data_IF_449684131583
#
_entry.id   IF_449684131583
#
_cell.length_a   1.000
_cell.length_b   1.000
_cell.length_c   1.000
_cell.angle_alpha   90.00
_cell.angle_beta   90.00
_cell.angle_gamma   90.00
#
_symmetry.space_group_name_H-M   'P 1'
#
loop_
_entity.id
_entity.type
_entity.pdbx_description
1 polymer ?
#
# COMPACT_ATOMS: atom_id res chain seq x y z
N UNK A 1 7.72 -6.65 27.68
CA UNK A 1 9.23 -6.27 27.51
C UNK A 1 9.11 -4.72 27.96
N UNK A 2 9.59 -4.02 28.41
CA UNK A 2 9.31 -2.60 28.62
C UNK A 2 9.89 -1.90 26.92
N UNK A 3 8.83 -0.69 27.25
CA UNK A 3 8.48 -0.19 25.61
C UNK A 3 8.48 1.48 25.40
N UNK A 4 9.26 1.90 25.04
CA UNK A 4 9.17 3.24 24.59
C UNK A 4 8.22 3.67 23.48
N UNK A 5 7.32 4.23 23.13
CA UNK A 5 6.50 4.59 22.23
C UNK A 5 6.66 6.13 21.53
N UNK A 6 7.14 6.36 20.21
CA UNK A 6 7.21 7.46 19.75
C UNK A 6 5.85 7.41 18.68
N UNK A 7 5.20 8.82 19.47
CA UNK A 7 3.91 9.06 18.76
C UNK A 7 4.03 10.94 18.34
N UNK A 8 3.93 10.60 16.86
CA UNK A 8 4.09 12.13 16.05
C UNK A 8 2.99 13.00 16.52
N UNK A 9 2.54 13.99 16.80
CA UNK A 9 1.64 15.15 16.95
C UNK A 9 1.00 15.90 15.79
N UNK A 10 1.88 15.16 14.58
CA UNK A 10 1.05 15.86 13.37
C UNK A 10 1.73 14.87 12.57
N UNK A 11 1.43 15.20 10.47
CA UNK A 11 1.13 14.36 9.97
C UNK A 11 3.17 15.05 9.48
N UNK A 12 3.78 14.60 10.00
CA UNK A 12 5.07 14.98 9.90
C UNK A 12 6.62 13.76 9.76
N UNK A 13 5.97 12.59 9.76
CA UNK A 13 6.56 11.14 9.68
C UNK A 13 8.10 11.64 10.03
N UNK A 14 7.47 11.82 11.93
CA UNK A 14 8.92 11.76 12.04
C UNK A 14 10.34 12.12 11.88
N UNK A 15 10.54 13.71 11.79
CA UNK A 15 11.62 14.51 11.30
C UNK A 15 12.99 14.08 12.38
N UNK A 16 14.31 14.25 11.44
CA UNK A 16 15.18 13.84 12.80
C UNK A 16 15.26 14.63 13.65
N UNK A 17 15.16 16.15 13.65
CA UNK A 17 15.16 17.17 14.75
C UNK A 17 14.63 16.27 15.85
N UNK A 18 13.28 16.27 15.53
CA UNK A 18 12.42 15.50 16.49
C UNK A 18 13.12 14.81 17.47
N UNK A 19 13.82 13.55 16.72
CA UNK A 19 14.62 12.36 17.50
C UNK A 19 15.75 13.12 18.20
N UNK A 20 16.38 13.80 17.56
CA UNK A 20 17.71 14.23 18.08
C UNK A 20 17.72 14.91 19.47
N UNK A 21 16.11 15.95 19.32
CA UNK A 21 16.08 16.41 20.39
C UNK A 21 15.42 15.59 21.59
N UNK A 22 15.31 14.84 21.37
CA UNK A 22 14.22 13.57 22.21
C UNK A 22 15.08 12.50 22.88
N UNK A 23 16.22 11.85 22.08
CA UNK A 23 17.43 10.89 22.21
C UNK A 23 18.02 10.91 23.50
N UNK A 24 18.74 12.40 24.31
CA UNK A 24 19.64 12.74 25.58
C UNK A 24 18.51 12.17 26.76
N UNK A 25 17.58 12.74 26.46
CA UNK A 25 16.24 12.02 27.94
C UNK A 25 16.17 11.01 28.17
N UNK A 26 15.93 9.61 26.80
CA UNK A 26 15.34 8.83 27.16
C UNK A 26 16.98 7.79 26.97
N UNK A 27 17.99 8.19 26.06
CA UNK A 27 19.39 7.35 26.28
C UNK A 27 19.84 6.67 27.72
N UNK A 28 19.69 7.44 28.72
CA UNK A 28 20.18 6.68 30.09
C UNK A 28 19.33 5.71 30.31
N UNK A 29 17.86 5.57 29.89
CA UNK A 29 16.98 4.35 29.51
C UNK A 29 17.39 3.54 28.71
N UNK A 30 17.89 3.26 27.99
CA UNK A 30 18.09 2.84 26.26
C UNK A 30 19.38 1.98 26.69
N UNK A 31 20.24 2.72 27.14
CA UNK A 31 21.73 2.15 27.47
C UNK A 31 21.39 0.95 28.30
N UNK A 32 20.51 0.62 29.56
CA UNK A 32 20.15 -0.34 30.31
C UNK A 32 20.10 -1.57 29.72
N UNK A 33 19.47 -1.73 28.38
CA UNK A 33 19.02 -2.67 27.53
C UNK A 33 20.40 -3.09 26.41
N UNK A 34 21.16 -4.40 26.44
CA UNK A 34 21.62 -4.61 25.39
C UNK A 34 20.77 -5.07 23.92
N UNK A 35 20.05 -5.71 24.20
CA UNK A 35 19.51 -5.74 22.79
C UNK A 35 17.86 -4.86 22.80
N UNK A 36 17.75 -4.08 21.78
CA UNK A 36 16.63 -2.91 21.41
C UNK A 36 16.23 -3.32 20.25
N UNK A 37 14.67 -3.70 19.92
CA UNK A 37 13.88 -3.65 18.84
C UNK A 37 13.28 -2.60 18.64
N UNK A 38 13.53 -1.99 17.52
CA UNK A 38 12.75 -0.83 16.87
C UNK A 38 11.59 -1.29 16.21
N UNK A 39 9.86 -1.41 16.27
CA UNK A 39 9.48 -1.63 15.11
C UNK A 39 7.71 -0.82 15.18
N UNK A 40 7.49 -0.96 13.53
CA UNK A 40 6.62 -0.27 13.46
C UNK A 40 5.96 -1.10 12.13
N UNK A 41 4.68 0.14 11.91
CA UNK A 41 3.72 -0.40 10.54
C UNK A 41 3.60 0.98 9.97
N UNK A 42 3.97 0.95 8.30
CA UNK A 42 3.78 2.18 7.69
C UNK A 42 4.97 3.34 7.84
N UNK A 43 4.35 4.57 8.16
CA UNK A 43 4.89 5.62 8.66
C UNK A 43 5.79 4.94 10.32
N UNK A 44 5.09 4.75 11.14
CA UNK A 44 5.85 3.55 12.38
C UNK A 44 7.25 2.92 11.78
N UNK A 45 6.89 2.16 10.30
CA UNK A 45 7.96 1.12 10.03
C UNK A 45 9.17 1.85 9.12
N UNK A 46 8.77 3.22 8.31
CA UNK A 46 9.51 3.97 8.48
C UNK A 46 10.40 4.94 9.57
N UNK A 47 9.85 5.07 10.76
CA UNK A 47 10.46 5.93 11.69
C UNK A 47 11.56 4.33 12.17
N UNK A 48 11.15 3.42 12.26
CA UNK A 48 11.73 2.53 13.16
C UNK A 48 13.10 2.03 12.57
N UNK A 49 13.17 2.00 10.86
CA UNK A 49 15.11 2.00 9.70
C UNK A 49 15.20 3.24 10.15
N UNK A 50 14.46 4.31 9.61
CA UNK A 50 15.46 5.91 9.83
C UNK A 50 15.87 5.95 11.29
N UNK A 51 15.78 6.16 12.03
CA UNK A 51 15.99 6.27 13.76
C UNK A 51 16.43 4.76 14.07
N UNK A 52 17.01 3.83 13.37
CA UNK A 52 17.42 2.66 14.16
C UNK A 52 18.72 3.19 14.47
N UNK A 53 20.17 3.43 13.69
CA UNK A 53 21.06 3.97 14.37
C UNK A 53 21.16 5.02 15.76
N UNK A 54 20.28 6.33 15.17
CA UNK A 54 19.97 7.18 16.32
C UNK A 54 19.36 6.48 17.80
N UNK A 55 18.58 5.33 17.94
CA UNK A 55 17.96 4.52 18.75
C UNK A 55 18.75 3.74 19.22
N UNK A 56 19.44 3.19 18.56
CA UNK A 56 20.80 2.01 18.70
C UNK A 56 19.86 0.85 18.36
N UNK A 57 19.15 0.91 17.71
CA UNK A 57 18.23 -0.66 17.44
C UNK A 57 19.21 -1.34 17.39
N UNK A 58 19.25 -3.11 17.72
CA UNK A 58 20.10 -3.86 17.39
C UNK A 58 19.33 -4.87 16.79
N UNK A 59 17.79 -4.71 16.61
CA UNK A 59 16.72 -5.63 15.53
C UNK A 59 16.14 -4.05 15.01
N UNK A 60 15.45 -4.64 13.97
CA UNK A 60 14.63 -3.84 13.12
C UNK A 60 13.78 -4.53 12.38
N UNK A 61 11.91 -4.45 13.04
CA UNK A 61 11.34 -4.75 12.21
C UNK A 61 9.91 -4.16 11.89
N UNK A 62 10.19 -3.71 10.33
CA UNK A 62 9.62 -2.78 10.00
C UNK A 62 8.13 -3.26 8.90
N UNK A 63 7.89 -3.32 8.89
CA UNK A 63 6.38 -3.37 8.46
C UNK A 63 5.89 -2.81 7.26
N UNK A 64 5.36 -2.90 6.14
CA UNK A 64 5.49 -2.10 5.13
C UNK A 64 5.81 -0.53 4.74
N UNK A 65 6.67 -0.56 5.29
CA UNK A 65 7.64 0.72 5.79
C UNK A 65 7.30 1.73 4.19
N UNK A 66 7.29 3.13 4.18
CA UNK A 66 7.90 3.79 3.27
C UNK A 66 9.43 4.20 3.28
N UNK A 67 9.97 4.56 2.24
CA UNK A 67 11.14 4.77 1.81
C UNK A 67 11.42 6.22 2.43
N UNK A 68 10.48 7.32 1.40
CA UNK A 68 10.15 8.38 1.77
C UNK A 68 8.94 8.94 1.33
N UNK A 69 8.42 9.72 1.96
CA UNK A 69 7.18 10.49 2.06
C UNK A 69 7.09 11.58 0.94
N UNK A 70 8.50 12.77 0.70
CA UNK A 70 8.68 13.43 0.11
C UNK A 70 8.27 13.50 -1.05
N UNK A 71 7.84 14.19 -1.48
CA UNK A 71 6.57 13.76 -2.56
C UNK A 71 7.94 14.10 -3.74
N UNK A 72 8.52 14.86 -4.08
CA UNK A 72 9.77 15.26 -5.10
C UNK A 72 10.87 13.87 -5.14
N UNK A 73 10.53 13.11 -3.97
CA UNK A 73 11.90 12.24 -3.68
C UNK A 73 11.07 10.87 -4.33
N UNK A 74 9.73 10.91 -4.10
CA UNK A 74 8.95 9.90 -4.20
C UNK A 74 7.94 9.67 -4.98
N UNK A 75 8.12 10.65 -5.95
CA UNK A 75 6.91 11.33 -6.90
C UNK A 75 5.38 10.20 -7.74
N UNK A 76 6.27 8.91 -7.55
CA UNK A 76 4.95 8.24 -7.25
C UNK A 76 3.80 7.40 -6.04
N UNK A 77 4.30 7.88 -5.16
CA UNK A 77 3.74 8.00 -3.81
C UNK A 77 3.12 8.58 -3.31
N UNK A 78 1.89 8.55 -4.20
CA UNK A 78 0.71 9.38 -4.00
C UNK A 78 -0.24 8.88 -2.91
N UNK A 79 -0.38 8.23 -2.60
CA UNK A 79 -1.74 7.29 -1.18
C UNK A 79 -1.26 8.16 -0.14
N UNK A 80 -0.35 8.78 0.27
CA UNK A 80 -0.24 9.33 1.65
C UNK A 80 -0.06 11.23 1.54
N UNK A 81 -0.11 11.80 0.59
CA UNK A 81 0.00 13.38 0.76
C UNK A 81 -1.30 13.98 1.63
N UNK A 82 -2.38 13.52 1.52
CA UNK A 82 -2.90 14.36 2.43
C UNK A 82 -3.01 14.04 3.76
N UNK A 83 -2.31 12.93 4.38
CA UNK A 83 -1.61 13.09 5.78
C UNK A 83 -0.21 13.84 5.90
N UNK A 84 0.23 14.22 5.00
CA UNK A 84 1.46 15.15 5.57
C UNK A 84 0.95 16.71 5.62
N UNK A 85 1.38 17.06 6.76
CA UNK A 85 1.25 18.70 7.33
C UNK A 85 2.24 19.13 6.61
N UNK A 86 3.12 18.83 6.94
CA UNK A 86 5.06 19.29 6.59
C UNK A 86 5.57 18.94 5.95
N UNK A 87 6.05 18.53 4.93
CA UNK A 87 7.60 17.95 4.81
C UNK A 87 8.91 18.14 5.52
N UNK A 88 9.36 17.72 6.57
CA UNK A 88 10.72 18.13 6.24
C UNK A 88 11.96 17.61 4.75
N UNK A 89 12.97 17.72 5.11
CA UNK A 89 14.10 17.78 4.29
C UNK A 89 14.70 16.55 4.87
N UNK A 90 15.46 15.63 3.47
CA UNK A 90 16.03 14.27 3.70
C UNK A 90 15.16 13.41 4.81
N UNK A 91 14.13 12.89 3.57
CA UNK A 91 13.11 12.19 4.43
C UNK A 91 13.24 10.73 4.02
N UNK A 92 14.33 10.73 3.00
CA UNK A 92 14.63 9.63 2.73
C UNK A 92 15.34 8.48 3.69
N UNK A 93 15.33 7.23 3.28
CA UNK A 93 16.13 6.22 4.14
C UNK A 93 17.45 6.67 3.78
N UNK A 94 18.26 6.64 4.22
CA UNK A 94 19.77 6.28 3.93
C UNK A 94 20.46 4.97 4.73
N UNK A 95 21.81 4.81 4.46
CA UNK A 95 22.70 3.67 4.99
C UNK A 95 22.62 4.61 6.19
N UNK A 96 23.48 5.63 6.55
CA UNK A 96 23.67 6.95 7.66
C UNK A 96 22.57 6.63 8.83
N UNK A 97 21.29 6.52 8.37
CA UNK A 97 20.18 6.23 9.20
C UNK A 97 20.27 4.78 9.98
N UNK A 98 20.94 4.28 9.32
CA UNK A 98 20.38 2.40 9.50
C UNK A 98 21.68 1.88 10.86
N UNK A 99 20.42 1.20 11.65
CA UNK A 99 21.77 0.40 12.36
C UNK A 99 20.69 -0.81 13.18
N UNK A 100 21.71 -1.88 13.18
CA UNK A 100 21.20 -3.55 13.31
C UNK A 100 20.73 -4.54 12.57
N UNK A 101 20.64 -5.58 12.52
CA UNK A 101 19.76 -6.17 11.95
C UNK A 101 18.29 -5.67 11.78
N UNK A 102 18.34 -5.24 9.91
CA UNK A 102 16.50 -5.09 9.41
C UNK A 102 16.00 -6.07 9.44
N UNK A 103 14.85 -6.30 9.40
CA UNK A 103 13.44 -6.91 8.55
C UNK A 103 12.29 -6.14 8.11
N UNK A 104 12.13 -6.53 6.65
CA UNK A 104 11.62 -5.67 6.08
C UNK A 104 10.11 -6.63 5.50
N UNK A 105 9.00 -6.34 6.46
CA UNK A 105 8.19 -7.38 5.75
C UNK A 105 6.87 -6.24 4.83
N UNK A 106 6.67 -7.12 3.81
CA UNK A 106 5.97 -6.04 2.91
C UNK A 106 5.03 -7.16 1.88
N UNK A 107 4.12 -6.42 1.01
CA UNK A 107 3.24 -7.10 0.28
C UNK A 107 4.20 -6.56 -1.57
N UNK A 108 5.02 -7.76 -2.11
CA UNK A 108 5.83 -7.29 -3.19
C UNK A 108 4.82 -7.58 -4.37
N UNK A 109 3.13 -7.34 -4.09
CA UNK A 109 2.23 -7.33 -5.75
C UNK A 109 1.90 -6.00 -5.50
N UNK A 110 1.90 -5.51 -4.48
CA UNK A 110 1.60 -3.98 -4.69
C UNK A 110 2.87 -2.35 -4.95
N UNK A 111 2.55 -1.21 -4.58
CA UNK A 111 2.75 0.12 -4.07
C UNK A 111 4.05 -0.50 -3.45
N UNK A 112 3.53 -0.83 -2.11
CA UNK A 112 5.12 -1.28 -0.98
C UNK A 112 6.35 -1.74 -1.84
N UNK A 113 6.47 -2.79 -3.05
CA UNK A 113 7.23 -3.18 -3.38
C UNK A 113 8.51 -1.79 -3.72
N UNK A 114 8.17 -0.81 -4.38
CA UNK A 114 9.09 -0.03 -4.73
C UNK A 114 9.41 0.56 -3.36
N UNK A 115 8.81 1.14 -2.12
CA UNK A 115 9.50 1.27 -1.25
C UNK A 115 10.62 0.61 -0.43
N UNK A 116 10.29 -1.47 -0.41
CA UNK A 116 11.25 -2.29 0.24
C UNK A 116 12.35 -2.08 -1.23
N UNK A 117 12.14 -1.80 -2.25
CA UNK A 117 13.20 -1.52 -3.27
C UNK A 117 14.46 -0.54 -3.44
N UNK A 118 13.67 0.46 -2.35
CA UNK A 118 14.76 1.89 -2.38
C UNK A 118 15.54 0.92 -1.05
N UNK A 119 14.75 0.89 0.02
CA UNK A 119 15.12 0.66 1.32
C UNK A 119 16.18 -0.66 1.06
N UNK A 120 15.92 -1.69 0.27
CA UNK A 120 17.22 -2.12 -0.10
C UNK A 120 18.37 -2.19 -0.84
N UNK A 121 17.97 -0.86 -1.28
CA UNK A 121 18.77 -0.25 -2.23
C UNK A 121 19.92 0.83 -1.48
N UNK A 122 19.59 1.08 -0.26
CA UNK A 122 19.89 2.80 0.70
C UNK A 122 20.37 2.07 1.48
N UNK A 123 20.17 0.72 2.26
CA UNK A 123 20.82 -0.29 3.21
C UNK A 123 20.89 -1.81 3.20
N UNK A 124 21.61 -2.25 4.20
CA UNK A 124 21.14 -3.51 4.06
C UNK A 124 20.30 -4.14 5.20
N UNK A 125 19.16 -4.68 4.37
CA UNK A 125 17.94 -5.18 5.04
C UNK A 125 17.49 -6.64 4.19
N UNK A 126 17.17 -7.70 5.24
CA UNK A 126 16.10 -8.62 4.92
C UNK A 126 15.00 -8.38 4.69
N UNK A 127 15.06 -8.56 3.49
CA UNK A 127 12.90 -8.61 2.65
C UNK A 127 12.22 -9.51 2.90
N UNK A 128 11.32 -9.87 3.67
CA UNK A 128 10.57 -10.53 4.03
C UNK A 128 9.35 -10.71 3.16
N UNK A 129 8.40 -11.47 2.02
CA UNK A 129 7.50 -11.05 1.17
C UNK A 129 6.26 -11.73 1.99
N UNK A 130 4.96 -10.76 2.04
CA UNK A 130 3.99 -11.05 2.50
C UNK A 130 3.17 -10.65 1.32
N UNK A 131 3.04 -11.62 0.13
CA UNK A 131 1.90 -11.55 -1.57
C UNK A 131 0.99 -11.36 -0.93
N UNK A 132 0.48 -10.44 -1.25
CA UNK A 132 -1.24 -10.15 -1.40
C UNK A 132 -1.70 -10.41 -0.14
N UNK A 133 -1.19 -9.60 1.39
CA UNK A 133 -1.29 -8.75 2.16
C UNK A 133 -2.15 -7.50 1.87
N UNK A 134 -1.66 -6.68 0.42
CA UNK A 134 -2.01 -5.65 1.01
C UNK A 134 -1.05 -3.96 1.95
N UNK A 135 -1.18 -2.95 1.95
CA UNK A 135 -0.57 -2.26 2.58
C UNK A 135 -0.35 -2.92 4.33
N UNK A 136 -1.23 -3.39 4.50
CA UNK A 136 -1.71 -3.58 6.09
C UNK A 136 -1.08 -4.98 6.52
N UNK A 137 0.14 -5.39 6.51
CA UNK A 137 1.09 -5.91 6.38
C UNK A 137 1.00 -6.64 8.47
N UNK A 138 0.18 -5.66 9.12
CA UNK A 138 0.51 -5.71 10.92
C UNK A 138 -0.89 -6.75 10.54
N UNK A 139 -2.09 -6.78 10.12
CA UNK A 139 -2.99 -7.86 10.31
C UNK A 139 -2.89 -9.41 10.11
N UNK A 140 -1.57 -9.42 9.67
CA UNK A 140 -0.83 -11.00 9.82
C UNK A 140 -0.43 -10.93 11.55
N UNK A 141 -0.35 -9.95 12.00
CA UNK A 141 0.14 -10.48 13.19
C UNK A 141 -0.88 -9.91 14.54
N UNK A 142 -2.01 -9.63 14.62
CA UNK A 142 -3.09 -9.43 15.14
C UNK A 142 -2.83 -9.89 17.13
N UNK A 143 -2.54 -11.06 17.19
CA UNK A 143 -2.47 -11.59 18.31
C UNK A 143 -1.47 -11.45 19.09
N UNK A 144 -1.42 -11.10 20.23
CA UNK A 144 0.11 -11.04 21.24
C UNK A 144 0.69 -12.34 21.17
N UNK A 145 0.16 -13.50 20.83
CA UNK A 145 0.96 -14.93 20.40
C UNK A 145 1.85 -14.91 19.30
N UNK A 146 0.78 -14.35 18.42
CA UNK A 146 1.79 -14.48 16.79
C UNK A 146 2.82 -13.15 16.78
N UNK A 147 2.69 -12.39 17.01
CA UNK A 147 3.60 -11.29 17.10
C UNK A 147 4.57 -11.16 17.83
N UNK A 148 4.62 -11.64 19.70
CA UNK A 148 5.44 -12.84 19.95
C UNK A 148 6.18 -13.96 19.53
N UNK A 149 5.87 -14.23 18.57
CA UNK A 149 6.91 -15.35 17.96
C UNK A 149 7.55 -14.77 17.22
N UNK A 150 7.07 -13.82 16.25
CA UNK A 150 7.63 -13.03 15.26
C UNK A 150 8.86 -12.24 15.76
N UNK A 151 8.47 -12.06 16.86
CA UNK A 151 9.78 -10.91 17.82
C UNK A 151 10.94 -11.58 17.96
N UNK A 152 10.46 -13.30 18.29
CA UNK A 152 11.36 -14.38 19.08
C UNK A 152 12.07 -14.65 17.61
N UNK A 153 11.65 -14.78 16.46
CA UNK A 153 12.31 -15.30 14.91
C UNK A 153 13.11 -13.91 14.58
N UNK A 154 12.45 -12.47 15.07
CA UNK A 154 13.84 -11.43 15.00
C UNK A 154 15.04 -11.78 15.90
N UNK A 155 14.67 -11.83 17.44
CA UNK A 155 15.94 -11.55 17.66
C UNK A 155 17.15 -12.59 17.64
N UNK A 156 16.44 -13.86 16.94
CA UNK A 156 17.18 -14.98 16.59
C UNK A 156 17.70 -15.04 15.22
N UNK A 157 17.28 -13.57 14.98
CA UNK A 157 17.72 -14.05 13.04
C UNK A 157 17.22 -14.82 12.35
N UNK A 158 15.69 -15.66 12.46
CA UNK A 158 15.58 -16.74 12.11
C UNK A 158 14.38 -16.08 10.71
N UNK A 159 15.08 -16.04 9.63
CA UNK A 159 14.43 -15.53 8.59
C UNK A 159 13.16 -16.46 7.93
N UNK A 160 13.80 -17.59 8.14
CA UNK A 160 12.51 -19.33 7.71
C UNK A 160 11.63 -19.00 8.36
N UNK A 161 11.82 -19.05 9.86
CA UNK A 161 10.73 -18.92 10.76
C UNK A 161 9.48 -17.86 10.87
N UNK A 162 10.28 -16.47 9.97
CA UNK A 162 9.61 -15.47 9.93
C UNK A 162 8.58 -15.51 8.45
N UNK A 163 9.08 -16.35 7.75
CA UNK A 163 8.54 -16.63 6.66
C UNK A 163 7.38 -17.49 6.65
N UNK A 164 7.65 -18.62 7.69
CA UNK A 164 6.54 -19.58 7.71
C UNK A 164 5.60 -18.69 8.70
N UNK A 165 5.74 -17.82 9.25
CA UNK A 165 4.38 -17.48 9.95
C UNK A 165 4.05 -16.20 9.02
N UNK A 166 4.13 -15.54 8.27
CA UNK A 166 3.77 -15.18 7.41
C UNK A 166 3.08 -15.74 6.49
N UNK A 167 3.34 -16.87 6.22
CA UNK A 167 3.15 -17.69 4.94
C UNK A 167 1.49 -18.41 5.69
N UNK A 168 1.73 -18.76 7.03
CA UNK A 168 0.54 -19.71 8.27
C UNK A 168 -0.25 -18.21 8.21
N UNK A 169 -0.25 -17.27 8.58
CA UNK A 169 -1.35 -16.51 8.88
C UNK A 169 -1.63 -15.27 7.59
N UNK A 170 -1.09 -15.62 6.42
CA UNK A 170 -1.82 -14.93 4.94
C UNK A 170 -2.64 -15.73 4.96
N UNK A 171 -2.91 -17.14 4.58
CA UNK A 171 -3.88 -18.46 4.57
C UNK A 171 -5.11 -18.16 5.44
N UNK A 172 -5.11 -17.40 6.91
CA UNK A 172 -6.11 -17.25 7.67
C UNK A 172 -7.01 -15.62 7.51
N UNK A 173 -6.16 -14.88 6.33
CA UNK A 173 -7.00 -13.66 5.87
C UNK A 173 -8.09 -13.42 5.50
N UNK A 174 -9.45 -13.55 5.74
CA UNK A 174 -10.75 -13.28 4.98
C UNK A 174 -11.12 -13.55 3.94
N UNK A 175 -10.57 -12.36 3.27
CA UNK A 175 -10.03 -12.17 1.91
C UNK A 175 -9.15 -12.96 0.96
N UNK A 176 -8.41 -13.55 1.18
CA UNK A 176 -7.08 -14.05 0.50
C UNK A 176 -7.71 -15.04 -0.83
N UNK A 177 -8.71 -15.46 -0.76
CA UNK A 177 -8.98 -16.30 -1.75
C UNK A 177 -9.64 -15.13 -2.33
N UNK A 178 -10.45 -14.29 -2.56
CA UNK A 178 -10.79 -13.02 -3.19
C UNK A 178 -9.30 -12.61 -4.05
N UNK A 179 -8.16 -12.65 -3.14
CA UNK A 179 -7.22 -11.58 -3.93
C UNK A 179 -6.39 -12.40 -4.51
N UNK A 180 -6.35 -13.93 -4.00
CA UNK A 180 -5.59 -14.77 -4.95
C UNK A 180 -6.37 -14.97 -6.20
N UNK A 181 -7.79 -15.34 -6.77
CA UNK A 181 -8.55 -15.40 -7.46
C UNK A 181 -8.47 -14.24 -8.46
N UNK A 182 -8.42 -12.77 -7.89
CA UNK A 182 -7.86 -11.49 -8.36
C UNK A 182 -6.63 -11.31 -9.05
N UNK A 183 -5.69 -11.88 -8.41
CA UNK A 183 -4.16 -11.86 -8.75
C UNK A 183 -4.00 -13.01 -10.18
N UNK A 184 -4.81 -13.93 -10.41
CA UNK A 184 -5.09 -14.56 -11.25
C UNK A 184 -5.52 -14.19 -12.36
N UNK A 185 -6.91 -13.93 -11.85
CA UNK A 185 -7.40 -13.06 -13.15
C UNK A 185 -6.35 -11.89 -14.00
N UNK A 186 -5.82 -11.33 -13.10
CA UNK A 186 -4.80 -9.76 -13.80
C UNK A 186 -4.10 -10.50 -14.26
N UNK A 187 -3.08 -11.53 -13.60
CA UNK A 187 -2.18 -12.46 -14.49
C UNK A 187 -2.89 -12.67 -16.09
N UNK A 188 -3.88 -13.37 -16.05
CA UNK A 188 -4.83 -13.61 -17.07
C UNK A 188 -5.08 -12.61 -18.31
N UNK A 189 -5.44 -11.66 -17.54
CA UNK A 189 -5.81 -9.82 -18.20
C UNK A 189 -4.13 -9.62 -18.96
N UNK A 190 -3.25 -9.41 -18.47
CA UNK A 190 -2.04 -9.03 -18.54
C UNK A 190 -1.11 -9.76 -19.74
N UNK A 191 -1.92 -10.72 -20.13
CA UNK A 191 -1.65 -11.75 -21.19
C UNK A 191 -2.65 -12.00 -22.38
N UNK A 192 -3.45 -11.42 -22.09
CA UNK A 192 -4.64 -11.01 -23.51
C UNK A 192 -5.73 -11.96 -23.31
N UNK A 193 -5.74 -13.02 -22.44
CA UNK A 193 -6.55 -14.24 -22.02
C UNK A 193 -7.76 -13.46 -21.20
N UNK A 194 -8.09 -13.03 -22.17
CA UNK A 194 -9.76 -12.43 -21.32
C UNK A 194 -10.63 -13.22 -21.36
N UNK A 195 -11.45 -14.51 -21.54
CA UNK A 195 -12.06 -15.23 -21.56
C UNK A 195 -11.87 -15.89 -20.51
N UNK A 196 -10.17 -16.61 -19.78
CA UNK A 196 -10.14 -17.15 -18.71
C UNK A 196 -10.06 -15.65 -17.53
N UNK A 197 -9.59 -14.64 -18.15
CA UNK A 197 -9.08 -13.12 -16.97
C UNK A 197 -10.90 -13.47 -16.96
N UNK A 198 -11.90 -13.28 -17.39
CA UNK A 198 -13.32 -12.47 -16.96
C UNK A 198 -14.09 -13.78 -16.12
N UNK A 199 -13.56 -14.98 -16.66
CA UNK A 199 -14.19 -16.30 -15.58
C UNK A 199 -13.60 -16.32 -14.02
N UNK A 200 -12.35 -16.03 -14.19
CA UNK A 200 -11.62 -16.24 -13.05
C UNK A 200 -11.85 -14.28 -12.02
N UNK A 201 -12.63 -13.92 -12.70
CA UNK A 201 -12.54 -12.42 -12.17
C UNK A 201 -14.00 -12.21 -11.87
N UNK A 202 -15.33 -13.13 -12.54
CA UNK A 202 -16.29 -13.06 -11.86
C UNK A 202 -16.47 -14.23 -10.93
N UNK A 203 -15.38 -14.55 -10.65
CA UNK A 203 -15.11 -15.65 -9.16
C UNK A 203 -14.84 -14.92 -8.30
N UNK A 204 -13.46 -13.80 -8.51
CA UNK A 204 -13.58 -12.78 -7.34
C UNK A 204 -14.68 -12.17 -7.28
N UNK A 205 -15.23 -11.45 -7.78
CA UNK A 205 -16.38 -10.98 -7.55
C UNK A 205 -17.72 -11.25 -6.76
N UNK A 206 -17.84 -12.93 -7.16
CA UNK A 206 -18.94 -13.15 -6.36
C UNK A 206 -18.07 -14.09 -4.73
N UNK A 207 -17.10 -13.97 -4.72
CA UNK A 207 -16.66 -14.22 -3.32
C UNK A 207 -17.38 -13.37 -2.14
N UNK A 208 -17.92 -14.12 -1.20
CA UNK A 208 -18.61 -13.26 -0.09
C UNK A 208 -17.23 -12.60 0.69
N UNK A 209 -15.84 -12.55 0.75
CA UNK A 209 -15.48 -11.87 1.56
C UNK A 209 -14.63 -10.63 0.29
N UNK A 210 -15.27 -10.34 -0.05
CA UNK A 210 -14.90 -8.96 -1.42
C UNK A 210 -14.19 -8.34 -0.63
N UNK A 211 -13.20 -7.65 -1.89
CA UNK A 211 -12.19 -6.90 -1.54
C UNK A 211 -12.35 -5.33 -1.91
N UNK A 212 -12.34 -4.15 -1.61
CA UNK A 212 -12.28 -2.46 -2.50
C UNK A 212 -11.55 -3.03 -4.06
N UNK A 213 -11.81 -2.67 -4.98
CA UNK A 213 -11.50 -2.69 -6.21
C UNK A 213 -11.55 -4.06 -7.08
N UNK A 214 -11.90 -4.86 -6.81
CA UNK A 214 -11.96 -6.58 -6.62
C UNK A 214 -12.53 -6.37 -8.51
N UNK A 215 -14.17 -5.37 -8.59
CA UNK A 215 -14.60 -5.32 -9.54
C UNK A 215 -13.99 -4.17 -10.53
N UNK A 216 -13.16 -3.91 -10.14
CA UNK A 216 -11.94 -3.48 -11.21
C UNK A 216 -11.65 -4.14 -12.77
N UNK A 217 -11.22 -4.82 -12.74
CA UNK A 217 -10.54 -5.78 -12.90
C UNK A 217 -11.91 -6.26 -14.17
N UNK A 218 -12.69 -6.79 -13.51
CA UNK A 218 -13.55 -7.28 -14.51
C UNK A 218 -14.25 -5.95 -15.35
N UNK A 219 -14.37 -4.60 -14.64
CA UNK A 219 -14.69 -3.74 -15.63
C UNK A 219 -13.65 -3.28 -16.97
N UNK A 220 -12.70 -3.65 -16.65
CA UNK A 220 -11.32 -3.67 -17.20
C UNK A 220 -11.85 -4.24 -18.26
N UNK A 221 -11.91 -5.57 -18.21
CA UNK A 221 -11.85 -6.81 -19.20
C UNK A 221 -13.17 -6.81 -20.31
N UNK A 222 -13.96 -6.25 -19.46
CA UNK A 222 -15.80 -5.96 -20.04
C UNK A 222 -15.14 -4.56 -21.22
N UNK A 223 -14.11 -3.98 -21.15
CA UNK A 223 -14.11 -2.74 -21.54
C UNK A 223 -13.15 -3.35 -22.55
N UNK A 224 -12.44 -4.03 -22.53
CA UNK A 224 -11.30 -4.30 -23.20
C UNK A 224 -11.97 -5.53 -24.47
N UNK A 225 -13.09 -6.34 -23.42
CA UNK A 225 -13.80 -7.04 -25.15
C UNK A 225 -15.14 -6.54 -25.72
N UNK A 226 -15.29 -4.78 -26.12
CA UNK A 226 -16.44 -4.46 -26.00
C UNK A 226 -17.58 -4.47 -25.49
N UNK A 227 -17.46 -4.70 -24.59
CA UNK A 227 -19.17 -4.90 -23.44
C UNK A 227 -19.18 -3.66 -22.90
N UNK A 228 -19.59 -2.43 -22.97
CA UNK A 228 -19.53 -1.47 -21.75
C UNK A 228 -20.64 -1.18 -21.21
N UNK A 229 -21.89 -1.48 -21.72
CA UNK A 229 -22.78 -2.15 -20.67
C UNK A 229 -22.97 -2.99 -19.62
N UNK A 230 -22.24 -3.90 -19.48
CA UNK A 230 -22.14 -4.80 -18.81
C UNK A 230 -21.19 -4.07 -18.00
N UNK A 231 -20.07 -3.52 -18.33
CA UNK A 231 -18.81 -2.77 -17.52
C UNK A 231 -19.39 -1.96 -16.83
N UNK A 232 -20.03 -0.92 -17.19
CA UNK A 232 -21.11 0.11 -16.09
C UNK A 232 -21.80 -0.48 -14.94
N UNK A 233 -22.62 -1.72 -15.66
CA UNK A 233 -23.22 -1.85 -14.39
C UNK A 233 -22.01 -2.48 -13.21
N UNK A 234 -21.30 -3.29 -13.55
CA UNK A 234 -20.13 -3.72 -12.44
C UNK A 234 -19.88 -2.76 -12.10
N UNK A 235 -19.09 -1.73 -12.73
CA UNK A 235 -18.44 -0.37 -12.10
C UNK A 235 -19.33 0.06 -11.47
N UNK A 236 -20.60 0.46 -11.55
CA UNK A 236 -21.49 1.04 -10.77
C UNK A 236 -21.66 0.35 -9.27
N UNK A 237 -22.20 -1.23 -9.71
CA UNK A 237 -22.48 -1.27 -8.51
C UNK A 237 -21.11 -1.46 -7.22
N UNK A 238 -20.02 -1.53 -7.81
CA UNK A 238 -18.69 -1.44 -7.40
C UNK A 238 -18.66 -0.09 -6.98
N UNK A 239 -18.44 1.03 -7.10
CA UNK A 239 -19.11 2.16 -6.38
C UNK A 239 -19.89 2.96 -5.59
N UNK A 240 -21.17 2.00 -6.01
CA UNK A 240 -22.21 1.85 -4.94
C UNK A 240 -21.72 1.70 -3.13
N UNK A 241 -21.19 -0.03 -3.65
CA UNK A 241 -20.83 -0.79 -2.21
C UNK A 241 -19.14 0.15 -1.68
N UNK A 242 -18.70 1.22 -2.53
CA UNK A 242 -17.59 1.20 -1.89
C UNK A 242 -17.41 2.77 -2.26
N UNK A 243 -17.85 3.72 -1.63
CA UNK A 243 -18.17 5.03 -2.36
C UNK A 243 -16.74 5.83 -2.10
N UNK A 244 -15.78 5.38 -1.22
CA UNK A 244 -14.48 6.20 -1.26
C UNK A 244 -13.93 5.97 -2.23
N UNK A 245 -13.91 4.83 -3.25
CA UNK A 245 -13.06 4.41 -4.89
C UNK A 245 -13.69 5.21 -5.66
N UNK A 246 -13.09 6.72 -5.47
CA UNK A 246 -13.10 7.57 -6.77
C UNK A 246 -11.81 7.55 -7.81
N UNK A 247 -11.12 6.36 -7.44
CA UNK A 247 -10.09 6.22 -9.11
C UNK A 247 -10.90 5.20 -10.24
N UNK A 248 -11.94 4.26 -9.86
CA UNK A 248 -13.09 3.76 -10.35
C UNK A 248 -13.46 4.56 -11.84
N UNK A 249 -13.94 5.83 -11.06
CA UNK A 249 -14.56 6.43 -12.12
C UNK A 249 -14.12 7.14 -13.37
N UNK A 250 -12.96 6.83 -13.98
CA UNK A 250 -12.20 6.77 -15.09
C UNK A 250 -12.54 5.80 -16.12
N UNK A 251 -12.58 4.35 -15.45
CA UNK A 251 -12.59 3.16 -16.07
C UNK A 251 -14.84 3.25 -16.15
N UNK A 252 -15.81 4.19 -15.16
CA UNK A 252 -17.00 3.95 -15.40
C UNK A 252 -17.30 5.18 -16.71
N UNK A 253 -16.61 6.26 -16.77
CA UNK A 253 -16.64 6.97 -17.85
C UNK A 253 -16.34 6.64 -19.07
N UNK A 254 -15.14 5.97 -19.07
CA UNK A 254 -14.72 5.32 -20.62
C UNK A 254 -16.04 4.09 -20.91
N UNK A 255 -16.45 3.69 -19.81
CA UNK A 255 -18.24 2.48 -20.32
C UNK A 255 -19.22 3.47 -20.91
N UNK A 256 -19.33 4.69 -20.27
CA UNK A 256 -20.68 5.49 -20.49
C UNK A 256 -20.06 6.00 -22.08
N UNK A 257 -19.02 6.89 -22.29
CA UNK A 257 -18.33 6.95 -23.35
C UNK A 257 -18.52 6.02 -24.88
N UNK A 258 -17.88 4.41 -24.55
CA UNK A 258 -18.27 4.09 -25.35
C UNK A 258 -19.76 3.48 -26.37
N UNK A 259 -20.56 3.61 -24.87
CA UNK A 259 -22.43 3.60 -25.78
C UNK A 259 -22.51 5.05 -26.14
N UNK A 260 -21.75 5.74 -25.97
CA UNK A 260 -22.54 7.21 -27.01
C UNK A 260 -23.18 8.03 -26.11
N UNK A 261 -23.44 7.77 -24.30
CA UNK A 261 -23.90 8.84 -23.43
C UNK A 261 -23.30 9.87 -23.21
N UNK A 262 -22.62 10.62 -24.11
CA UNK A 262 -21.85 11.59 -23.96
C UNK A 262 -22.00 13.01 -22.37
N UNK A 263 -23.66 13.64 -22.44
CA UNK A 263 -23.90 14.09 -21.16
C UNK A 263 -23.81 13.46 -20.23
N UNK A 264 -23.90 11.87 -19.73
CA UNK A 264 -23.98 11.61 -18.78
C UNK A 264 -21.76 11.01 -17.84
N UNK A 265 -21.81 10.60 -19.14
CA UNK A 265 -19.99 10.71 -19.33
C UNK A 265 -19.00 11.72 -18.42
N UNK A 266 -19.99 13.34 -18.98
CA UNK A 266 -19.23 14.43 -18.57
C UNK A 266 -20.20 14.64 -16.78
N UNK A 267 -21.19 14.76 -16.55
CA UNK A 267 -21.70 14.50 -15.35
C UNK A 267 -21.02 13.39 -14.95
N UNK A 268 -20.63 12.30 -14.55
CA UNK A 268 -19.52 11.71 -13.90
C UNK A 268 -18.19 12.10 -13.34
N UNK A 269 -17.76 12.42 -14.56
CA UNK A 269 -16.40 13.15 -14.79
C UNK A 269 -16.17 14.65 -14.48
N UNK A 270 -16.86 14.97 -14.51
CA UNK A 270 -16.61 16.43 -13.50
C UNK A 270 -16.50 16.57 -11.91
N UNK A 271 -17.22 16.07 -11.00
CA UNK A 271 -16.56 15.67 -9.82
C UNK A 271 -15.24 15.08 -9.67
N UNK A 272 -14.82 14.02 -10.21
CA UNK A 272 -13.82 13.81 -10.33
C UNK A 272 -12.22 14.60 -10.69
N UNK A 273 -12.60 15.26 -11.83
CA UNK A 273 -11.80 16.23 -12.20
C UNK A 273 -11.61 17.61 -11.23
N UNK A 274 -12.84 17.99 -10.73
CA UNK A 274 -12.55 18.99 -9.69
C UNK A 274 -11.96 18.71 -8.34
N UNK A 275 -12.28 17.21 -8.00
CA UNK A 275 -11.28 16.39 -6.76
C UNK A 275 -10.02 15.83 -7.33
N UNK A 276 -9.37 15.89 -8.46
CA UNK A 276 -8.19 15.23 -8.75
C UNK A 276 -7.87 16.23 -10.30
N UNK A 277 -7.50 17.46 -10.27
CA UNK A 277 -7.10 18.54 -10.81
C UNK A 277 -6.21 18.34 -12.38
N UNK A 278 -4.94 17.74 -11.73
CA UNK A 278 -3.84 16.88 -12.27
C UNK A 278 -3.88 15.94 -12.81
N UNK A 279 -5.21 14.77 -12.63
CA UNK A 279 -5.18 13.98 -13.61
C UNK A 279 -5.27 13.89 -15.00
N UNK A 280 -3.85 14.04 -15.64
CA UNK A 280 -3.65 13.91 -17.04
C UNK A 280 -4.64 13.17 -17.92
N UNK A 281 -5.39 11.78 -18.04
CA UNK A 281 -6.10 11.16 -18.13
C UNK A 281 -7.56 11.13 -17.70
N UNK A 282 -7.98 12.22 -16.67
CA UNK A 282 -9.60 12.83 -16.83
C UNK A 282 -9.60 14.10 -17.58
N UNK A 283 -8.20 15.15 -17.73
CA UNK A 283 -8.00 16.06 -18.89
C UNK A 283 -8.44 15.58 -20.19
N UNK A 284 -7.79 14.79 -20.29
CA UNK A 284 -7.81 14.23 -22.14
C UNK A 284 -9.58 13.33 -21.99
N UNK A 285 -10.28 12.80 -20.99
CA UNK A 285 -11.55 12.41 -20.94
C UNK A 285 -12.27 13.82 -21.70
N UNK A 286 -12.02 14.77 -20.71
CA UNK A 286 -13.36 15.73 -21.01
C UNK A 286 -12.80 16.15 -22.07
N UNK A 287 -12.20 16.64 -22.30
CA UNK A 287 -11.55 16.95 -23.59
C UNK A 287 -12.60 16.24 -24.66
N UNK A 288 -12.20 15.25 -25.01
CA UNK A 288 -13.11 13.91 -25.68
C UNK A 288 -14.54 13.86 -25.75
N UNK A 289 -15.14 14.00 -24.16
CA UNK A 289 -16.60 13.91 -24.85
C UNK A 289 -17.21 15.41 -24.37
N UNK A 290 -16.11 16.79 -24.40
CA UNK A 290 -16.32 18.20 -24.76
C UNK A 290 -16.11 18.16 -26.22
N UNK A 291 -15.93 17.79 -27.16
CA UNK A 291 -15.56 17.68 -28.65
C UNK A 291 -16.78 16.77 -29.21
N UNK A 292 -17.50 16.11 -28.20
CA UNK A 292 -18.65 15.35 -28.94
C UNK A 292 -19.97 15.80 -28.40
N UNK A 293 -20.09 16.42 -27.75
CA UNK A 293 -21.02 17.70 -27.08
C UNK A 293 -21.09 19.01 -27.71
N UNK A 294 -20.17 19.15 -28.56
CA UNK A 294 -19.93 20.47 -29.56
C UNK A 294 -20.73 19.95 -30.68
#
# INVERSE_FOLDING_TARGET
MPAIGFMPKHGNWYPKEDIELIRPSIEPLLSKYKTRLAYGFSMGGYGAIKHSRALGATHVLAMSPQWSIDPEVAPWERRYLHFIDKCSENMEIVDDDCGGEIYVIFDNMNKDRFHAEKISSAAAVNSIQAPLTGHDTWKLFLSSATMRALFDAVFNGDKLRMFQIVRERRRLLPDIQTRVLWARALKHFRVKRYAEAERVARQADAAPNRVPGAAWLLGAILLETKRPSEAEVVLRAEMRRFPSIRWLGGYLVRAIEMQGHYSEAMAVLEPQLASQPHRVDLQKAAQRIAAKLA
#
